data_IF_387984908121
#
_entry.id   IF_387984908121
#
_cell.length_a   1.000
_cell.length_b   1.000
_cell.length_c   1.000
_cell.angle_alpha   90.00
_cell.angle_beta   90.00
_cell.angle_gamma   90.00
#
_symmetry.space_group_name_H-M   'P 1'
#
loop_
_entity.id
_entity.type
_entity.pdbx_description
1 polymer ?
#
# COMPACT_ATOMS: atom_id res chain seq x y z
N UNK A 1 4.68 -6.01 -34.21
CA UNK A 1 3.63 -5.75 -32.41
C UNK A 1 4.68 -6.66 -31.77
N UNK A 2 5.09 -6.13 -31.04
CA UNK A 2 5.87 -7.43 -29.80
C UNK A 2 4.97 -7.88 -28.27
N UNK A 3 3.96 -8.96 -28.09
CA UNK A 3 3.77 -9.17 -27.17
C UNK A 3 4.45 -8.90 -26.14
N UNK A 4 3.69 -7.75 -25.06
CA UNK A 4 4.57 -7.85 -23.81
C UNK A 4 4.11 -9.25 -22.95
N UNK A 5 5.46 -9.71 -22.56
CA UNK A 5 5.21 -10.32 -20.99
C UNK A 5 4.30 -10.16 -19.75
N UNK A 6 3.18 -11.04 -19.47
CA UNK A 6 2.77 -11.08 -17.82
C UNK A 6 3.57 -10.10 -16.93
N UNK A 7 5.13 -11.02 -17.00
CA UNK A 7 5.88 -10.38 -16.01
C UNK A 7 5.82 -9.05 -16.08
N UNK A 8 6.39 -8.51 -17.72
CA UNK A 8 6.97 -6.97 -18.10
C UNK A 8 5.88 -6.32 -17.80
N UNK A 9 4.48 -6.78 -17.86
CA UNK A 9 3.32 -5.64 -17.20
C UNK A 9 3.47 -5.89 -15.45
N UNK A 10 3.67 -6.41 -14.84
CA UNK A 10 3.47 -6.58 -13.56
C UNK A 10 4.89 -5.79 -12.67
N UNK A 11 5.81 -6.38 -13.36
CA UNK A 11 6.98 -5.26 -13.47
C UNK A 11 7.08 -3.99 -13.41
N UNK A 12 6.34 -3.31 -14.73
CA UNK A 12 6.32 -2.05 -14.49
C UNK A 12 5.20 -1.73 -13.91
N UNK A 13 3.52 -2.19 -13.59
CA UNK A 13 3.16 -1.95 -12.34
C UNK A 13 3.72 -1.55 -11.00
N UNK A 14 4.32 -2.83 -10.51
CA UNK A 14 4.86 -2.52 -8.99
C UNK A 14 6.61 -1.36 -8.94
N UNK A 15 6.89 -1.14 -10.47
CA UNK A 15 7.53 -0.01 -10.07
C UNK A 15 7.39 1.62 -10.15
N UNK A 16 6.14 1.60 -10.98
CA UNK A 16 4.73 2.61 -11.06
C UNK A 16 4.70 3.01 -9.73
N UNK A 17 3.84 1.76 -9.32
CA UNK A 17 2.73 2.81 -8.29
C UNK A 17 3.42 2.30 -6.90
N UNK A 18 3.80 3.23 -6.49
CA UNK A 18 4.41 2.90 -4.89
C UNK A 18 2.99 2.85 -3.73
N UNK A 19 1.94 3.48 -4.07
CA UNK A 19 1.16 3.49 -3.10
C UNK A 19 0.02 2.49 -3.45
N UNK A 20 -0.19 1.60 -2.24
CA UNK A 20 -1.29 -0.05 -2.46
C UNK A 20 -2.37 0.44 -1.30
N UNK A 21 -3.04 0.14 -1.83
CA UNK A 21 -5.23 0.04 -1.11
C UNK A 21 -4.90 -0.93 -0.61
N UNK A 22 -4.58 -1.93 0.51
CA UNK A 22 -5.30 -2.77 1.27
C UNK A 22 -6.56 -3.19 1.53
N UNK A 23 -7.48 -3.43 0.70
CA UNK A 23 -9.05 -4.05 1.14
C UNK A 23 -8.66 -4.89 1.91
N UNK A 24 -9.52 -4.94 3.15
CA UNK A 24 -9.33 -5.92 4.31
C UNK A 24 -8.41 -6.20 4.72
N UNK A 25 -7.63 -5.40 5.15
CA UNK A 25 -5.89 -5.41 5.79
C UNK A 25 -6.99 -5.61 7.41
N UNK A 26 -6.15 -6.94 7.44
CA UNK A 26 -6.12 -7.12 9.03
C UNK A 26 -5.20 -6.70 10.51
N UNK A 27 -5.63 -5.97 11.34
CA UNK A 27 -4.53 -5.72 12.56
C UNK A 27 -3.91 -7.59 12.83
N UNK A 28 -4.36 -8.77 12.47
CA UNK A 28 -3.47 -9.94 13.20
C UNK A 28 -2.73 -10.19 12.19
N UNK A 29 -1.23 -10.69 12.66
CA UNK A 29 -0.13 -10.89 11.95
C UNK A 29 -0.19 -12.38 11.22
N UNK A 30 -0.98 -13.06 12.00
CA UNK A 30 -1.21 -14.59 11.13
C UNK A 30 -1.95 -14.26 9.78
N UNK A 31 -2.83 -13.38 9.17
CA UNK A 31 -3.56 -13.59 8.20
C UNK A 31 -2.71 -12.20 7.07
N UNK A 32 -3.17 -13.25 5.98
CA UNK A 32 -1.83 -13.21 4.65
C UNK A 32 -2.26 -11.65 4.53
N UNK A 33 -3.41 -10.80 4.72
CA UNK A 33 -3.67 -9.10 4.31
C UNK A 33 -2.48 -8.47 5.29
N UNK A 34 -2.53 -9.28 6.56
CA UNK A 34 -0.96 -8.32 7.45
C UNK A 34 0.13 -8.15 6.40
N UNK A 35 0.24 -10.00 6.66
CA UNK A 35 1.71 -10.59 5.76
C UNK A 35 2.11 -9.89 4.75
N UNK A 36 1.44 -9.68 3.92
CA UNK A 36 1.69 -8.80 2.87
C UNK A 36 1.36 -7.66 2.79
N UNK A 37 1.12 -6.79 3.45
CA UNK A 37 0.96 -5.47 3.73
C UNK A 37 2.33 -5.28 4.38
N UNK A 38 2.83 -5.98 5.31
CA UNK A 38 3.99 -6.15 5.97
C UNK A 38 5.50 -5.75 5.25
N UNK A 39 4.73 -7.07 4.42
CA UNK A 39 6.08 -7.30 3.31
C UNK A 39 5.68 -6.04 2.32
N UNK A 40 5.02 -5.50 1.70
CA UNK A 40 5.28 -4.47 0.55
C UNK A 40 5.77 -3.42 1.80
N UNK A 41 5.54 -2.63 2.72
CA UNK A 41 6.27 -1.85 3.65
C UNK A 41 7.65 -2.06 3.64
N UNK A 42 8.12 -3.26 3.84
CA UNK A 42 9.58 -3.58 4.16
C UNK A 42 10.14 -3.18 2.48
N UNK A 43 9.33 -3.29 1.57
CA UNK A 43 9.96 -2.54 0.63
C UNK A 43 9.64 -1.27 -0.16
N UNK A 44 9.77 -0.39 0.71
CA UNK A 44 9.39 1.06 0.41
C UNK A 44 8.05 1.34 0.06
N UNK A 45 7.04 0.07 -0.37
CA UNK A 45 5.29 0.87 -0.51
C UNK A 45 5.04 1.32 0.43
N UNK A 46 3.94 2.40 0.11
CA UNK A 46 3.24 3.25 1.17
C UNK A 46 1.51 2.52 0.87
N UNK A 47 1.64 1.51 2.21
CA UNK A 47 0.16 1.05 2.25
C UNK A 47 -1.01 1.68 3.18
N UNK A 48 -1.94 1.64 1.69
CA UNK A 48 -3.18 2.35 2.44
C UNK A 48 -4.72 1.40 3.22
N UNK A 49 -4.13 0.99 4.44
CA UNK A 49 -5.42 0.12 5.15
C UNK A 49 -6.84 0.55 4.44
N UNK A 50 -7.61 -0.14 4.11
CA UNK A 50 -9.34 -0.22 4.16
C UNK A 50 -9.45 -1.50 4.44
N UNK A 51 -10.22 -1.15 5.81
CA UNK A 51 -11.16 -2.25 6.51
C UNK A 51 -12.38 -1.28 7.70
N UNK A 52 -13.72 -1.06 7.26
CA UNK A 52 -14.43 -0.97 7.72
C UNK A 52 -14.61 -1.51 9.54
N UNK A 53 -14.43 -2.65 9.66
CA UNK A 53 -14.64 -2.95 10.90
C UNK A 53 -13.03 -2.68 11.54
N UNK A 54 -12.17 -1.65 11.16
CA UNK A 54 -11.23 -1.19 12.00
C UNK A 54 -10.79 0.14 11.54
N UNK A 55 -12.04 0.45 11.28
CA UNK A 55 -11.86 2.21 10.63
C UNK A 55 -11.68 3.11 11.94
N UNK A 56 -10.78 4.25 12.11
CA UNK A 56 -10.43 4.75 12.82
C UNK A 56 -9.21 4.63 13.90
N UNK A 57 -9.49 3.01 13.49
CA UNK A 57 -7.51 2.05 14.15
C UNK A 57 -6.78 2.80 13.01
N UNK A 58 -5.01 2.42 13.95
CA UNK A 58 -3.95 2.46 12.92
C UNK A 58 -3.79 0.74 12.64
N UNK A 59 -2.88 0.68 11.68
CA UNK A 59 -2.04 -0.76 11.41
C UNK A 59 -1.38 -0.18 10.50
N UNK A 60 -0.22 -1.41 11.01
CA UNK A 60 1.10 -0.67 10.17
C UNK A 60 1.55 0.66 10.56
N UNK A 61 1.28 1.14 10.93
CA UNK A 61 1.09 2.93 11.07
C UNK A 61 0.94 3.56 10.44
N UNK A 62 -0.34 3.33 9.73
CA UNK A 62 -0.91 4.12 8.90
C UNK A 62 -2.57 3.75 9.14
N UNK A 63 -3.27 5.04 9.46
CA UNK A 63 -4.72 4.95 9.85
C UNK A 63 -5.28 3.99 8.48
N UNK A 64 -6.30 3.64 9.50
CA UNK A 64 -7.56 2.60 8.55
C UNK A 64 -8.96 3.61 8.12
N UNK A 65 -8.80 3.48 6.78
CA UNK A 65 -9.83 3.88 6.34
C UNK A 65 -11.51 3.11 6.04
N UNK A 66 -12.70 3.60 6.28
CA UNK A 66 -13.59 2.63 6.09
C UNK A 66 -14.25 2.35 4.74
N UNK A 67 -13.63 2.45 3.66
CA UNK A 67 -13.65 2.56 2.30
C UNK A 67 -12.62 3.23 0.99
N UNK A 68 -12.45 2.55 0.23
CA UNK A 68 -11.58 3.19 -0.55
C UNK A 68 -11.71 4.69 -0.89
N UNK A 69 -13.24 5.05 -0.89
CA UNK A 69 -13.17 6.19 -1.40
C UNK A 69 -12.99 7.52 -0.42
N UNK A 70 -13.29 6.96 0.68
CA UNK A 70 -12.69 7.20 2.04
C UNK A 70 -11.23 7.62 2.09
N UNK A 71 -10.15 6.70 1.91
CA UNK A 71 -9.30 6.46 1.76
C UNK A 71 -8.78 7.50 0.84
N UNK A 72 -9.15 7.97 -0.62
CA UNK A 72 -8.72 8.83 -1.92
C UNK A 72 -8.97 9.76 -0.87
N UNK A 73 -10.00 10.50 -0.34
CA UNK A 73 -10.68 11.78 0.48
C UNK A 73 -9.35 11.86 1.26
N UNK A 74 -8.74 11.18 1.91
CA UNK A 74 -8.00 11.38 3.41
C UNK A 74 -6.24 12.00 2.56
N UNK A 75 -5.88 11.95 1.23
CA UNK A 75 -4.68 11.95 0.26
C UNK A 75 -3.77 12.51 1.72
N UNK A 76 -3.13 12.26 2.36
CA UNK A 76 -1.53 12.35 3.42
C UNK A 76 -0.60 12.20 1.74
N UNK A 77 0.35 13.05 2.21
CA UNK A 77 1.69 12.90 1.34
C UNK A 77 2.26 11.89 2.33
N UNK A 78 3.45 10.95 1.45
CA UNK A 78 4.16 10.01 1.76
C UNK A 78 4.75 10.61 2.92
N UNK A 79 4.49 9.79 4.19
CA UNK A 79 5.62 10.10 5.46
C UNK A 79 6.89 9.65 5.57
N UNK A 80 7.36 8.93 4.29
CA UNK A 80 8.17 8.60 4.08
C UNK A 80 9.24 8.74 3.10
N UNK A 81 9.18 9.89 2.20
CA UNK A 81 9.92 10.94 1.31
C UNK A 81 10.92 11.59 1.47
N UNK A 82 11.00 11.92 2.81
CA UNK A 82 11.53 12.91 3.40
C UNK A 82 13.03 12.39 3.48
N UNK A 83 13.65 11.53 3.03
CA UNK A 83 14.74 10.80 2.62
C UNK A 83 15.23 9.95 1.26
N UNK A 84 14.28 10.35 0.42
CA UNK A 84 15.16 9.55 -0.77
C UNK A 84 15.58 10.92 -2.00
N UNK A 85 15.84 11.38 -1.56
CA UNK A 85 16.34 12.88 -2.37
C UNK A 85 17.79 12.61 -3.17
N UNK A 86 18.08 10.86 -2.95
CA UNK A 86 19.52 10.14 -3.48
C UNK A 86 18.93 8.81 -3.99
N UNK A 87 18.49 8.40 -5.14
CA UNK A 87 18.02 7.65 -5.66
C UNK A 87 17.21 7.91 -7.31
N UNK A 88 18.04 9.20 -7.15
CA UNK A 88 18.00 9.68 -9.23
C UNK A 88 18.70 9.18 -9.73
#
# INVERSE_FOLDING_TARGET
MTAISTDEVLRKILKRDRVIAVVGLSDKPYRSSYEVAAYLRQNAYRIVPVNPLLAGTTVLGEPVHPSLAGAVAAKAPPRYLSHLSEIA
#
